data_IF_449373558597
#
_entry.id   IF_449373558597
#
_cell.length_a   1.000
_cell.length_b   1.000
_cell.length_c   1.000
_cell.angle_alpha   90.00
_cell.angle_beta   90.00
_cell.angle_gamma   90.00
#
_symmetry.space_group_name_H-M   'P 1'
#
loop_
_entity.id
_entity.type
_entity.pdbx_description
1 polymer ?
#
# COMPACT_ATOMS: atom_id res chain seq x y z
N UNK A 1 -25.09 22.22 0.14
CA UNK A 1 -24.38 22.24 1.00
C UNK A 1 -24.95 23.09 2.36
N UNK A 2 -25.44 22.65 3.36
CA UNK A 2 -26.42 23.69 4.07
C UNK A 2 -25.69 24.10 5.47
N UNK A 3 -25.79 25.26 6.11
CA UNK A 3 -25.18 25.39 7.14
C UNK A 3 -24.69 24.41 8.30
N UNK A 4 -25.23 23.56 8.60
CA UNK A 4 -25.19 22.29 9.17
C UNK A 4 -23.74 21.58 8.95
N UNK A 5 -24.07 21.03 7.35
CA UNK A 5 -22.45 20.83 6.62
C UNK A 5 -21.08 21.42 7.18
N UNK A 6 -21.29 22.44 7.29
CA UNK A 6 -20.00 23.27 7.60
C UNK A 6 -19.61 23.18 8.61
N UNK A 7 -20.69 23.49 10.10
CA UNK A 7 -20.35 23.09 11.40
C UNK A 7 -20.01 21.88 11.99
N UNK A 8 -20.59 21.21 11.10
CA UNK A 8 -19.75 19.62 11.13
C UNK A 8 -18.24 19.49 10.95
N UNK A 9 -18.29 19.48 9.52
CA UNK A 9 -17.18 19.72 9.32
C UNK A 9 -15.32 20.57 9.71
N UNK A 10 -16.23 21.86 10.18
CA UNK A 10 -14.97 22.61 11.01
C UNK A 10 -14.98 21.58 12.69
N UNK A 11 -15.94 21.80 13.26
CA UNK A 11 -16.03 20.53 14.65
C UNK A 11 -15.20 19.43 14.18
N UNK A 12 -15.13 18.60 12.85
CA UNK A 12 -14.84 17.13 12.92
C UNK A 12 -12.65 17.96 12.60
N UNK A 13 -13.10 18.95 12.14
CA UNK A 13 -11.53 19.59 11.97
C UNK A 13 -10.76 19.60 13.18
N UNK A 14 -11.72 20.59 13.92
CA UNK A 14 -10.84 20.95 15.29
C UNK A 14 -11.05 19.95 16.24
N UNK A 15 -11.65 18.78 15.56
CA UNK A 15 -11.15 18.05 17.12
C UNK A 15 -10.49 16.61 16.83
N UNK A 16 -9.87 16.88 15.06
CA UNK A 16 -8.85 16.25 15.01
C UNK A 16 -7.67 17.14 15.33
N UNK A 17 -7.40 17.96 14.90
CA UNK A 17 -6.33 18.99 15.68
C UNK A 17 -6.17 19.06 17.12
N UNK A 18 -7.38 18.85 17.90
CA UNK A 18 -6.94 18.82 19.43
C UNK A 18 -6.86 17.20 19.60
N UNK A 19 -7.11 16.50 19.19
CA UNK A 19 -6.49 14.90 19.64
C UNK A 19 -5.32 14.34 18.83
N UNK A 20 -4.49 15.45 18.01
CA UNK A 20 -3.04 15.36 17.66
C UNK A 20 -2.45 16.48 18.26
N UNK A 21 -2.67 17.61 19.04
CA UNK A 21 -2.13 18.13 19.98
C UNK A 21 -1.95 17.33 21.13
N UNK A 22 -3.29 17.05 21.71
CA UNK A 22 -2.80 16.36 23.12
C UNK A 22 -1.73 15.10 23.07
N UNK A 23 -2.29 14.04 21.95
CA UNK A 23 -1.21 13.12 21.30
C UNK A 23 0.45 13.92 21.31
N UNK A 24 0.39 14.94 20.68
CA UNK A 24 2.05 15.19 21.13
C UNK A 24 2.13 15.54 22.39
N UNK A 25 2.06 16.33 23.11
CA UNK A 25 1.99 16.82 24.74
C UNK A 25 1.98 15.29 25.11
N UNK A 26 1.14 14.06 25.23
CA UNK A 26 1.42 12.99 25.78
C UNK A 26 2.57 12.48 25.51
N UNK A 27 2.92 12.38 23.92
CA UNK A 27 4.05 12.14 24.07
C UNK A 27 5.81 12.28 24.23
N UNK A 28 5.41 14.09 24.30
CA UNK A 28 6.75 14.45 24.83
C UNK A 28 6.87 14.12 26.01
N UNK A 29 5.95 13.26 26.94
CA UNK A 29 5.99 12.78 28.55
C UNK A 29 6.48 11.15 28.14
N UNK A 30 6.23 10.90 27.25
CA UNK A 30 6.51 9.12 26.96
C UNK A 30 7.59 8.64 26.44
N UNK A 31 8.12 9.71 25.43
CA UNK A 31 8.98 8.97 24.38
C UNK A 31 8.79 8.24 23.05
N UNK A 32 7.42 7.75 23.22
CA UNK A 32 6.89 6.52 21.89
C UNK A 32 6.48 7.44 20.82
N UNK A 33 6.66 6.67 20.12
CA UNK A 33 6.47 7.41 18.34
C UNK A 33 5.12 7.89 18.30
N UNK A 34 4.94 8.96 17.82
CA UNK A 34 3.26 9.88 17.15
C UNK A 34 2.83 9.05 16.88
N UNK A 35 3.00 8.47 15.54
CA UNK A 35 2.66 7.51 14.48
C UNK A 35 2.34 6.64 15.22
N UNK A 36 2.46 5.74 16.06
CA UNK A 36 1.86 4.36 16.62
C UNK A 36 0.59 4.90 17.54
N UNK A 37 0.30 6.12 18.69
CA UNK A 37 -0.93 6.14 19.13
C UNK A 37 -2.19 7.03 18.08
N UNK A 38 -1.65 7.89 17.06
CA UNK A 38 -2.16 8.05 15.97
C UNK A 38 -3.26 6.99 15.21
N UNK A 39 -2.61 6.00 14.99
CA UNK A 39 -2.80 4.68 14.23
C UNK A 39 -4.03 4.15 15.09
N UNK A 40 -3.72 3.80 16.72
CA UNK A 40 -4.38 3.13 17.93
C UNK A 40 -5.75 4.54 18.05
N UNK A 41 -5.74 5.98 17.88
CA UNK A 41 -6.47 6.44 17.79
C UNK A 41 -7.83 6.34 16.90
N UNK A 42 -7.14 6.77 15.56
CA UNK A 42 -8.07 5.78 14.51
C UNK A 42 -8.70 4.66 14.26
N UNK A 43 -8.08 3.77 14.97
CA UNK A 43 -8.94 2.24 14.93
C UNK A 43 -9.75 2.50 16.13
N UNK A 44 -9.36 3.46 17.36
CA UNK A 44 -10.50 3.38 18.56
C UNK A 44 -11.92 4.57 17.57
N UNK A 45 -11.50 5.57 17.31
CA UNK A 45 -12.93 6.22 16.54
C UNK A 45 -13.15 5.47 14.97
N UNK A 46 -12.45 5.11 14.36
CA UNK A 46 -12.92 4.70 13.14
C UNK A 46 -13.92 2.97 13.60
N UNK A 47 -13.50 1.94 13.58
CA UNK A 47 -14.13 0.95 13.63
C UNK A 47 -14.80 -0.05 14.94
N UNK A 48 -14.29 0.86 16.19
CA UNK A 48 -14.93 0.67 17.41
C UNK A 48 -15.81 1.70 17.57
N UNK A 49 -15.83 2.62 17.22
CA UNK A 49 -16.64 3.68 18.06
C UNK A 49 -17.87 4.41 16.70
N UNK A 50 -17.76 3.66 15.28
CA UNK A 50 -18.43 3.64 14.52
C UNK A 50 -18.53 4.86 13.87
N UNK A 51 -17.97 6.16 14.75
CA UNK A 51 -18.17 7.49 14.40
C UNK A 51 -18.10 8.04 12.64
N UNK A 52 -17.20 7.34 12.23
CA UNK A 52 -16.97 7.93 10.47
C UNK A 52 -17.24 6.71 9.96
N UNK A 53 -18.73 6.44 8.92
CA UNK A 53 -18.83 5.89 7.80
C UNK A 53 -17.46 5.81 7.14
N UNK A 54 -17.37 5.18 6.35
CA UNK A 54 -16.14 4.28 5.62
C UNK A 54 -16.57 5.11 4.36
N UNK A 55 -18.02 5.17 3.24
CA UNK A 55 -18.23 5.74 2.30
C UNK A 55 -18.05 7.11 2.39
N UNK A 56 -18.09 7.39 3.53
CA UNK A 56 -17.92 9.06 3.50
C UNK A 56 -16.52 9.86 3.45
N UNK A 57 -15.17 8.68 3.61
CA UNK A 57 -13.90 9.11 4.30
C UNK A 57 -13.88 8.87 2.22
N UNK A 58 -13.89 7.39 2.20
CA UNK A 58 -13.32 6.73 0.64
C UNK A 58 -12.77 8.07 -0.15
N UNK A 59 -13.93 8.66 -0.27
CA UNK A 59 -14.02 10.33 -1.80
C UNK A 59 -13.01 11.05 -1.41
N UNK A 60 -12.90 10.94 0.01
CA UNK A 60 -12.30 12.65 0.77
C UNK A 60 -10.74 11.95 1.09
N UNK A 61 -10.35 10.46 0.63
CA UNK A 61 -9.01 10.97 1.79
C UNK A 61 -7.55 10.53 0.62
N UNK A 62 -8.08 10.23 -0.79
CA UNK A 62 -7.25 10.93 -1.65
C UNK A 62 -6.61 12.08 -1.64
N UNK A 63 -7.21 12.67 -1.84
CA UNK A 63 -7.40 14.45 -1.44
C UNK A 63 -6.22 14.75 -0.38
N UNK A 64 -6.85 14.39 0.89
CA UNK A 64 -6.28 14.11 1.87
C UNK A 64 -4.67 14.12 1.81
N UNK A 65 -4.26 12.36 1.73
CA UNK A 65 -3.60 11.56 1.48
C UNK A 65 -2.19 12.70 0.19
N UNK A 66 -2.20 13.18 -1.04
CA UNK A 66 -1.91 13.84 -1.42
C UNK A 66 -0.96 15.40 -0.94
N UNK A 67 -2.17 15.84 -0.40
CA UNK A 67 -1.81 17.18 -0.02
C UNK A 67 -0.76 17.05 0.98
N UNK A 68 -1.06 16.01 2.37
CA UNK A 68 -0.13 15.27 3.50
C UNK A 68 0.95 14.93 2.98
N UNK A 69 1.11 14.47 1.93
CA UNK A 69 2.05 14.22 1.25
C UNK A 69 3.16 15.03 0.66
N UNK A 70 2.59 15.94 0.02
CA UNK A 70 3.32 16.98 -0.89
C UNK A 70 3.56 17.68 0.36
N UNK A 71 2.96 18.29 1.82
CA UNK A 71 3.12 19.15 2.27
C UNK A 71 4.40 18.43 3.26
N UNK A 72 4.73 17.12 3.24
CA UNK A 72 6.11 16.40 3.70
C UNK A 72 6.82 16.47 3.39
N UNK A 73 6.88 16.12 1.81
CA UNK A 73 7.68 15.74 1.38
C UNK A 73 8.39 17.22 0.72
N UNK A 74 7.52 18.54 1.12
CA UNK A 74 8.02 19.86 0.81
C UNK A 74 9.19 20.46 2.02
N UNK A 75 8.22 20.12 3.24
CA UNK A 75 8.75 20.08 4.45
C UNK A 75 10.33 19.46 4.25
N UNK A 76 10.18 18.60 4.20
CA UNK A 76 11.56 17.52 4.20
C UNK A 76 12.71 18.16 2.78
N UNK A 77 12.06 18.36 1.70
CA UNK A 77 13.50 18.58 0.44
C UNK A 77 13.80 19.97 1.30
N UNK A 78 13.04 21.00 1.50
CA UNK A 78 13.78 22.30 1.79
C UNK A 78 14.62 22.41 3.33
N UNK A 79 14.62 21.19 4.36
CA UNK A 79 15.87 21.36 5.18
C UNK A 79 16.69 20.38 4.57
N UNK A 80 17.07 19.93 3.29
CA UNK A 80 18.29 18.78 2.87
C UNK A 80 19.16 20.23 1.83
N UNK A 81 20.35 19.72 2.38
CA UNK A 81 21.52 20.57 1.50
C UNK A 81 21.46 20.06 0.17
N UNK A 82 21.44 19.99 -0.88
CA UNK A 82 21.24 19.73 -2.50
C UNK A 82 22.78 19.66 -2.25
N UNK A 83 23.83 20.19 -2.12
CA UNK A 83 25.39 19.44 -2.31
C UNK A 83 25.64 18.52 -1.84
N UNK A 84 25.39 18.55 -0.54
CA UNK A 84 25.77 16.99 -0.01
C UNK A 84 24.81 15.88 -0.57
N UNK A 85 23.98 15.92 -0.92
CA UNK A 85 22.78 14.97 -1.34
C UNK A 85 23.40 14.79 -2.95
N UNK A 86 23.90 15.70 -4.02
CA UNK A 86 24.29 15.30 -5.24
C UNK A 86 25.86 14.26 -4.40
N UNK A 87 26.67 14.32 -3.56
CA UNK A 87 27.77 14.14 -3.49
C UNK A 87 27.57 12.74 -2.63
N UNK A 88 26.51 12.33 -1.33
CA UNK A 88 26.77 11.28 -1.09
C UNK A 88 25.07 10.48 -1.71
N UNK A 89 24.86 10.66 -3.16
CA UNK A 89 23.66 10.19 -3.65
C UNK A 89 24.23 8.66 -4.07
N UNK A 90 25.48 8.21 -4.50
CA UNK A 90 25.87 6.51 -4.91
C UNK A 90 25.76 6.03 -3.65
N UNK A 91 26.29 6.28 -2.45
CA UNK A 91 26.44 5.64 -1.32
C UNK A 91 24.80 5.51 -0.76
N UNK A 92 24.18 6.23 -0.81
CA UNK A 92 22.64 6.12 -0.96
C UNK A 92 21.62 5.25 -2.00
N UNK A 93 21.93 5.22 -2.63
CA UNK A 93 21.63 3.89 -3.79
C UNK A 93 22.18 3.13 -3.53
N UNK A 94 23.29 2.35 -3.08
CA UNK A 94 23.75 1.53 -3.17
C UNK A 94 23.28 0.65 -1.85
N UNK A 95 23.34 1.82 -0.80
CA UNK A 95 22.80 1.28 0.33
C UNK A 95 21.33 0.85 0.13
N UNK A 96 20.49 1.61 -0.70
CA UNK A 96 18.45 1.25 -0.86
C UNK A 96 18.71 -0.18 -1.28
N UNK A 97 19.09 -0.01 -2.63
CA UNK A 97 19.11 -1.20 -3.30
C UNK A 97 19.49 -2.55 -2.55
N UNK A 98 20.87 -2.85 -1.97
CA UNK A 98 21.23 -3.98 -0.54
C UNK A 98 19.89 -3.96 -0.06
N UNK A 99 19.87 -3.10 0.89
CA UNK A 99 18.62 -3.07 1.70
C UNK A 99 17.35 -3.44 1.20
N UNK A 100 16.86 -2.98 -0.06
CA UNK A 100 15.77 -3.54 -0.43
C UNK A 100 15.62 -4.93 -1.15
N UNK A 101 16.60 -5.47 -1.42
CA UNK A 101 16.61 -6.63 -1.79
C UNK A 101 16.94 -7.95 -0.59
N UNK A 102 17.63 -7.27 0.17
CA UNK A 102 18.02 -8.67 1.52
C UNK A 102 16.69 -8.73 1.87
N UNK A 103 15.98 -7.13 2.36
CA UNK A 103 14.81 -7.18 3.21
C UNK A 103 13.84 -8.20 2.52
N UNK A 104 13.43 -7.74 1.11
CA UNK A 104 12.11 -8.45 0.30
C UNK A 104 12.51 -9.79 0.12
N UNK A 105 13.81 -10.67 0.43
CA UNK A 105 14.11 -11.61 0.07
C UNK A 105 14.12 -12.13 1.43
N UNK A 106 14.57 -12.01 2.42
CA UNK A 106 13.65 -12.27 3.88
C UNK A 106 12.63 -12.52 4.25
N UNK A 107 12.14 -11.67 3.92
CA UNK A 107 10.55 -11.46 3.68
C UNK A 107 9.58 -12.54 3.11
N UNK A 108 10.14 -12.61 1.73
CA UNK A 108 9.56 -13.59 0.65
C UNK A 108 9.57 -15.04 1.85
N UNK A 109 10.91 -15.23 2.16
CA UNK A 109 11.63 -16.29 2.50
C UNK A 109 10.31 -16.81 3.89
N UNK A 110 10.58 -15.82 4.56
CA UNK A 110 9.66 -16.35 6.44
C UNK A 110 8.25 -15.86 5.78
N UNK A 111 7.98 -15.50 4.84
CA UNK A 111 6.38 -15.83 4.35
C UNK A 111 5.56 -16.99 3.58
N UNK A 112 7.11 -17.40 3.15
CA UNK A 112 6.64 -19.07 2.38
C UNK A 112 6.47 -20.02 3.74
N UNK A 113 7.53 -19.84 4.33
CA UNK A 113 7.81 -20.58 5.51
C UNK A 113 6.89 -20.80 6.80
N UNK A 114 6.39 -19.56 7.29
CA UNK A 114 5.75 -18.96 8.33
C UNK A 114 4.39 -19.08 7.99
N UNK A 115 4.12 -18.39 7.39
CA UNK A 115 2.52 -18.28 6.71
C UNK A 115 2.10 -19.19 5.41
N UNK A 116 3.06 -20.19 4.89
CA UNK A 116 2.23 -21.43 4.05
C UNK A 116 2.09 -19.89 2.65
N UNK A 117 1.95 -19.03 2.97
CA UNK A 117 1.84 -18.69 0.99
C UNK A 117 2.57 -18.60 0.33
N UNK A 118 1.70 -18.64 -1.28
CA UNK A 118 2.07 -19.14 -2.73
C UNK A 118 3.72 -18.06 -2.54
N UNK A 119 4.33 -18.68 -3.64
CA UNK A 119 5.70 -18.01 -4.09
C UNK A 119 5.50 -16.31 -4.56
N UNK A 120 4.18 -16.22 -5.59
CA UNK A 120 4.01 -14.88 -5.57
C UNK A 120 3.38 -14.15 -4.54
N UNK A 121 2.87 -14.82 -3.42
CA UNK A 121 1.98 -14.15 -2.40
C UNK A 121 3.07 -13.37 -1.60
N UNK A 122 3.99 -14.31 -1.61
CA UNK A 122 5.06 -13.96 -0.33
C UNK A 122 5.91 -13.28 -1.16
N UNK A 123 6.03 -12.73 -2.64
CA UNK A 123 7.01 -12.00 -3.21
C UNK A 123 6.30 -11.12 -3.25
N UNK A 124 4.97 -10.70 -3.24
CA UNK A 124 4.09 -9.26 -2.92
C UNK A 124 4.77 -9.00 -1.46
N UNK A 125 4.71 -9.35 -0.94
CA UNK A 125 4.76 -9.42 0.42
C UNK A 125 6.02 -8.25 1.17
N UNK A 126 6.74 -9.44 0.54
CA UNK A 126 8.56 -8.94 0.68
C UNK A 126 8.40 -7.42 0.84
N UNK A 127 8.14 -6.95 -1.26
CA UNK A 127 8.67 -5.66 -0.97
C UNK A 127 7.23 -4.57 -0.39
N UNK A 128 6.43 -5.12 0.20
CA UNK A 128 5.07 -4.57 0.46
C UNK A 128 5.42 -3.93 2.05
N UNK A 129 7.11 -5.17 2.61
CA UNK A 129 7.12 -4.93 3.95
C UNK A 129 8.59 -4.14 4.46
N UNK A 130 9.77 -4.35 3.05
CA UNK A 130 10.83 -3.85 3.34
C UNK A 130 10.61 -2.13 3.41
N UNK A 131 9.93 -1.45 3.03
CA UNK A 131 9.69 0.24 3.11
C UNK A 131 10.09 0.16 4.56
N UNK A 132 11.24 1.24 3.96
CA UNK A 132 11.31 2.47 4.87
C UNK A 132 10.36 3.39 4.92
N UNK A 133 9.74 3.95 6.20
CA UNK A 133 8.73 4.85 5.66
C UNK A 133 9.23 6.50 5.68
N UNK A 134 9.53 6.51 4.36
CA UNK A 134 10.29 8.28 4.66
C UNK A 134 9.18 9.38 4.95
N UNK A 135 7.53 8.98 4.94
CA UNK A 135 7.25 9.91 5.52
C UNK A 135 7.13 9.94 7.24
N UNK A 136 7.74 9.19 7.61
CA UNK A 136 8.28 9.04 9.00
C UNK A 136 9.40 9.55 9.65
N UNK A 137 10.55 8.42 8.42
CA UNK A 137 11.78 9.15 8.93
C UNK A 137 12.41 10.62 8.49
N UNK A 138 12.33 11.18 7.40
CA UNK A 138 12.63 12.30 7.69
C UNK A 138 11.49 13.47 7.98
N UNK A 139 10.88 13.56 8.88
CA UNK A 139 10.64 14.54 9.99
C UNK A 139 10.90 14.31 11.22
N UNK A 140 11.40 13.16 11.65
CA UNK A 140 12.09 12.18 13.05
C UNK A 140 13.57 13.06 12.28
N UNK A 141 14.34 12.43 11.80
CA UNK A 141 16.08 12.98 11.48
C UNK A 141 15.73 14.70 11.69
N UNK A 142 14.81 15.11 10.63
CA UNK A 142 15.09 16.68 10.98
C UNK A 142 15.14 17.10 12.34
N UNK A 143 14.40 16.33 13.22
CA UNK A 143 14.27 16.99 14.42
C UNK A 143 15.39 16.44 15.23
N UNK A 144 16.24 15.62 15.29
CA UNK A 144 17.40 14.73 15.64
C UNK A 144 18.46 15.86 15.36
N UNK A 145 19.46 16.16 16.48
CA UNK A 145 20.73 16.38 16.59
C UNK A 145 21.79 15.76 16.01
N UNK A 146 21.47 15.32 14.50
CA UNK A 146 22.50 14.37 13.71
C UNK A 146 23.43 15.01 12.56
N UNK A 147 25.10 14.65 12.03
CA UNK A 147 25.13 15.36 11.21
C UNK A 147 24.45 15.13 9.53
N UNK A 148 24.20 16.65 8.95
CA UNK A 148 23.71 16.75 7.37
C UNK A 148 23.94 15.72 6.60
N UNK A 149 25.43 15.52 6.44
CA UNK A 149 25.67 14.27 5.87
C UNK A 149 24.72 12.58 5.97
N UNK A 150 24.52 12.59 7.39
CA UNK A 150 23.83 11.38 8.04
C UNK A 150 22.29 11.82 7.61
N UNK A 151 21.69 12.71 7.79
CA UNK A 151 20.16 13.44 7.66
C UNK A 151 19.84 13.39 5.69
N UNK A 152 21.19 13.32 5.34
CA UNK A 152 21.21 13.47 3.45
C UNK A 152 21.31 12.29 3.10
N UNK A 153 21.62 11.25 3.57
CA UNK A 153 21.87 10.07 3.43
C UNK A 153 20.99 8.86 3.67
N UNK A 154 20.30 8.95 5.03
CA UNK A 154 18.93 8.52 5.49
C UNK A 154 17.56 8.90 4.74
N UNK A 155 17.40 10.10 3.99
CA UNK A 155 16.37 10.71 3.36
C UNK A 155 16.67 10.50 2.02
N UNK A 156 17.92 10.45 1.64
CA UNK A 156 17.89 9.71 -0.10
C UNK A 156 17.82 8.09 -0.34
N UNK A 157 18.31 7.12 0.82
CA UNK A 157 18.04 5.71 1.37
C UNK A 157 16.84 5.90 1.33
N UNK A 158 15.69 6.39 2.13
CA UNK A 158 14.37 6.33 2.76
C UNK A 158 13.41 6.55 1.14
N UNK A 159 13.88 7.13 0.28
CA UNK A 159 13.20 8.01 -0.85
C UNK A 159 13.39 7.35 -1.33
N UNK A 160 14.29 6.48 -2.21
CA UNK A 160 14.47 5.32 -3.15
C UNK A 160 14.04 4.13 -2.76
N UNK A 161 14.22 3.64 -1.26
CA UNK A 161 13.55 1.83 -0.83
C UNK A 161 12.08 2.66 -1.24
N UNK A 162 11.25 3.80 -1.43
CA UNK A 162 9.88 3.40 -1.47
C UNK A 162 9.62 3.25 -2.98
N UNK A 163 10.26 4.30 -3.78
CA UNK A 163 10.33 4.36 -5.10
C UNK A 163 10.21 2.71 -5.52
N UNK A 164 11.71 2.04 -5.20
CA UNK A 164 12.18 0.93 -5.48
C UNK A 164 10.65 -0.47 -5.24
N UNK A 165 10.38 -0.10 -3.86
CA UNK A 165 9.03 -1.03 -3.39
C UNK A 165 7.76 -0.90 -4.23
N UNK A 166 7.48 0.09 -4.53
CA UNK A 166 6.29 0.54 -4.94
C UNK A 166 6.22 0.08 -6.06
N UNK A 167 7.68 -0.01 -6.95
CA UNK A 167 7.65 -0.80 -8.57
C UNK A 167 7.58 -1.96 -8.18
N UNK A 168 8.46 -2.71 -7.36
CA UNK A 168 8.27 -3.67 -6.93
C UNK A 168 6.61 -4.78 -6.65
N UNK A 169 6.39 -4.14 -6.29
CA UNK A 169 4.77 -4.81 -5.73
C UNK A 169 4.19 -3.95 -6.51
N UNK A 170 4.11 -3.03 -7.28
CA UNK A 170 3.32 -2.85 -8.52
C UNK A 170 3.65 -4.19 -9.37
N UNK A 171 4.36 -4.74 -9.69
CA UNK A 171 5.34 -5.44 -11.16
C UNK A 171 4.85 -6.51 -10.40
N UNK A 172 4.73 -7.05 -9.41
CA UNK A 172 4.64 -8.49 -8.46
C UNK A 172 2.95 -8.67 -8.61
N UNK A 173 2.38 -7.61 -8.08
CA UNK A 173 1.07 -7.51 -8.86
C UNK A 173 -0.16 -7.47 -9.70
N UNK A 174 0.95 -6.85 -10.82
CA UNK A 174 0.44 -7.48 -12.40
C UNK A 174 0.63 -8.58 -12.58
N UNK A 175 1.48 -9.21 -12.08
CA UNK A 175 1.68 -10.72 -12.57
C UNK A 175 0.70 -11.60 -11.89
N UNK A 176 0.97 -11.36 -11.06
CA UNK A 176 -0.58 -12.15 -9.53
C UNK A 176 -1.41 -11.51 -10.25
N UNK A 177 -1.92 -10.73 -10.94
CA UNK A 177 -3.78 -10.14 -11.73
C UNK A 177 -3.57 -11.21 -12.64
N UNK A 178 -2.70 -11.08 -13.36
CA UNK A 178 -1.93 -11.67 -14.97
C UNK A 178 -2.38 -13.26 -14.70
N UNK A 179 -2.16 -13.66 -13.75
CA UNK A 179 -2.39 -15.28 -13.77
C UNK A 179 -4.13 -15.36 -13.36
N UNK A 180 -4.61 -14.99 -12.12
CA UNK A 180 -5.82 -14.82 -11.96
C UNK A 180 -6.79 -14.83 -13.16
N UNK A 181 -6.56 -13.58 -13.80
CA UNK A 181 -7.60 -13.62 -15.17
C UNK A 181 -7.44 -14.41 -16.15
N UNK A 182 -6.16 -14.96 -16.37
CA UNK A 182 -5.79 -16.02 -17.22
C UNK A 182 -6.14 -17.15 -16.68
N UNK A 183 -6.43 -17.55 -15.48
CA UNK A 183 -7.43 -18.54 -14.47
C UNK A 183 -8.66 -18.71 -15.03
N UNK A 184 -9.49 -17.25 -14.65
CA UNK A 184 -10.44 -17.15 -14.38
C UNK A 184 -11.20 -17.14 -16.20
N UNK A 185 -10.17 -16.47 -17.08
CA UNK A 185 -10.52 -16.82 -18.73
C UNK A 185 -10.57 -18.56 -19.01
N UNK A 186 -9.65 -19.12 -18.62
CA UNK A 186 -9.89 -20.94 -18.83
C UNK A 186 -10.82 -21.36 -18.21
N UNK A 187 -11.18 -20.84 -17.11
CA UNK A 187 -13.05 -21.58 -16.68
C UNK A 187 -14.05 -21.12 -17.37
N UNK A 188 -14.09 -19.96 -17.78
CA UNK A 188 -15.00 -19.57 -18.88
C UNK A 188 -14.72 -19.96 -20.34
N UNK A 189 -13.54 -20.56 -20.78
CA UNK A 189 -13.58 -20.83 -21.77
C UNK A 189 -13.35 -22.97 -21.62
N UNK A 190 -13.18 -23.25 -20.80
CA UNK A 190 -13.36 -24.84 -20.33
C UNK A 190 -15.18 -25.09 -20.27
N UNK A 191 -15.59 -24.79 -19.57
CA UNK A 191 -17.55 -23.99 -19.31
C UNK A 191 -17.69 -23.89 -21.00
N UNK A 192 -17.17 -22.76 -21.31
CA UNK A 192 -17.93 -22.58 -22.94
C UNK A 192 -17.71 -23.58 -24.02
N UNK A 193 -16.84 -24.06 -23.87
CA UNK A 193 -15.91 -25.56 -24.42
C UNK A 193 -17.28 -26.93 -24.23
N UNK A 194 -17.30 -27.09 -22.86
CA UNK A 194 -18.35 -27.82 -22.53
C UNK A 194 -19.81 -27.97 -22.90
N UNK A 195 -20.40 -26.98 -22.45
CA UNK A 195 -21.52 -26.46 -22.92
C UNK A 195 -22.02 -26.96 -24.46
N UNK A 196 -21.10 -26.01 -25.20
CA UNK A 196 -21.04 -26.57 -26.40
C UNK A 196 -20.49 -27.90 -26.99
N UNK A 197 -19.77 -28.26 -26.50
CA UNK A 197 -20.02 -30.09 -26.71
C UNK A 197 -21.08 -31.08 -26.20
N UNK A 198 -21.32 -30.47 -25.27
CA UNK A 198 -22.78 -31.26 -24.95
C UNK A 198 -23.70 -30.88 -25.53
N UNK A 199 -24.20 -29.58 -26.36
CA UNK A 199 -25.18 -29.04 -26.95
C UNK A 199 -24.57 -29.81 -28.07
N UNK A 200 -24.36 -29.58 -28.69
CA UNK A 200 -23.74 -30.49 -30.30
C UNK A 200 -23.81 -32.23 -30.24
N UNK A 201 -23.40 -32.56 -29.39
CA UNK A 201 -23.62 -34.08 -29.16
C UNK A 201 -25.27 -34.49 -28.97
N UNK A 202 -25.74 -33.36 -27.68
CA UNK A 202 -27.39 -33.90 -27.65
C UNK A 202 -27.86 -33.76 -29.34
N UNK A 203 -27.60 -32.71 -29.99
CA UNK A 203 -28.22 -32.62 -31.31
C UNK A 203 -28.14 -33.34 -32.46
N UNK A 204 -26.38 -34.42 -32.35
CA UNK A 204 -26.04 -35.98 -33.01
C UNK A 204 -26.86 -36.68 -32.82
N UNK A 205 -27.49 -36.86 -31.68
CA UNK A 205 -28.13 -37.95 -30.74
C UNK A 205 -29.61 -37.96 -31.57
N UNK A 206 -30.12 -36.63 -31.25
CA UNK A 206 -31.18 -36.33 -31.30
C UNK A 206 -31.54 -36.33 -33.04
N UNK A 207 -30.70 -36.59 -34.34
CA UNK A 207 -30.67 -36.16 -35.39
C UNK A 207 -30.19 -37.92 -35.50
N UNK A 208 -29.54 -38.90 -34.71
CA UNK A 208 -29.40 -39.84 -35.34
C UNK A 208 -30.89 -40.58 -34.75
N UNK A 209 -31.44 -40.69 -33.81
CA UNK A 209 -32.93 -41.04 -33.70
C UNK A 209 -33.56 -40.80 -34.34
N UNK A 210 -33.79 -39.53 -35.14
CA UNK A 210 -34.78 -39.24 -36.30
C UNK A 210 -34.31 -40.17 -37.09
N UNK A 211 -33.52 -40.69 -37.73
CA UNK A 211 -33.06 -41.50 -39.15
C UNK A 211 -33.43 -42.80 -38.69
N UNK A 212 -32.76 -42.86 -37.64
CA UNK A 212 -33.51 -45.38 -37.48
C UNK A 212 -35.13 -45.25 -37.35
N UNK A 213 -35.46 -44.10 -36.71
CA UNK A 213 -36.87 -44.08 -37.06
C UNK A 213 -38.05 -43.88 -38.17
N UNK A 214 -37.30 -43.27 -38.76
CA UNK A 214 -37.84 -43.19 -40.60
C UNK A 214 -38.11 -43.90 -41.92
N UNK A 215 -36.90 -45.41 -40.94
CA UNK A 215 -36.89 -46.85 -41.83
C UNK A 215 -37.83 -47.67 -41.51
#
# INVERSE_FOLDING_TARGET
MTWADVITVFTVAVTIVVVGFLANIIFKKTSFPDTLFLILVGLVFGPILKLFSQENLLPVMPIFTALTLTLILFQGGLNMNVYTLLSQSIRSVILAFSYVIFATFSTTFLGRFLLGLNWIEALILGPMTAGTSSVVVIPLISKLSVPEEVKTILSLESTLTDILNIVLVTVFLKVYLMRVLRYSKYTIISDGEIHIRYNIRSYCRNSLDQNIRGR
#
